data_IF_898474925086
#
_entry.id   IF_898474925086
#
_cell.length_a   1.000
_cell.length_b   1.000
_cell.length_c   1.000
_cell.angle_alpha   90.00
_cell.angle_beta   90.00
_cell.angle_gamma   90.00
#
_symmetry.space_group_name_H-M   'P 1'
#
loop_
_entity.id
_entity.type
_entity.pdbx_description
1 polymer ?
#
# COMPACT_ATOMS: atom_id res chain seq x y z
N UNK A 1 -11.74 -73.43 11.69
CA UNK A 1 -11.92 -72.42 11.66
C UNK A 1 -10.75 -72.39 9.92
N UNK A 2 -11.85 -71.83 9.25
CA UNK A 2 -12.14 -71.77 7.20
C UNK A 2 -11.20 -70.39 7.23
N UNK A 3 -9.45 -70.79 7.18
CA UNK A 3 -8.57 -69.41 6.43
C UNK A 3 -9.22 -68.96 5.40
N UNK A 4 -9.85 -67.86 5.10
CA UNK A 4 -10.41 -67.61 3.45
C UNK A 4 -8.47 -67.16 3.29
N UNK A 5 -8.01 -67.85 2.47
CA UNK A 5 -6.95 -67.20 1.78
C UNK A 5 -7.10 -66.38 0.23
N UNK A 6 -7.38 -64.95 0.00
CA UNK A 6 -7.78 -64.41 -0.79
C UNK A 6 -6.66 -64.52 -1.55
N UNK A 7 -6.92 -65.57 -2.96
CA UNK A 7 -6.10 -64.90 -3.92
C UNK A 7 -5.74 -63.95 -4.75
N UNK A 8 -4.56 -63.29 -4.29
CA UNK A 8 -4.51 -62.55 -4.90
C UNK A 8 -3.99 -62.50 -6.51
N UNK A 9 -4.70 -61.72 -6.96
CA UNK A 9 -4.59 -61.64 -8.65
C UNK A 9 -4.15 -60.49 -9.19
N UNK A 10 -2.70 -60.59 -9.54
CA UNK A 10 -2.24 -59.93 -9.92
C UNK A 10 -2.48 -58.70 -10.94
N UNK A 11 -1.62 -57.40 -11.06
CA UNK A 11 -2.00 -56.89 -11.98
C UNK A 11 -1.58 -56.82 -13.36
N UNK A 12 -2.34 -56.78 -14.57
CA UNK A 12 -1.56 -56.68 -15.82
C UNK A 12 -0.77 -55.13 -16.21
N UNK A 13 -0.08 -55.11 -16.77
CA UNK A 13 0.81 -54.36 -17.16
C UNK A 13 0.18 -53.53 -17.69
N UNK A 14 -1.05 -53.55 -18.48
CA UNK A 14 -1.99 -52.58 -19.19
C UNK A 14 -2.63 -51.59 -17.80
N UNK A 15 -2.97 -52.22 -17.01
CA UNK A 15 -3.45 -51.84 -16.22
C UNK A 15 -2.73 -50.90 -15.39
N UNK A 16 -1.53 -51.34 -14.95
CA UNK A 16 -0.61 -50.47 -14.09
C UNK A 16 -0.16 -49.22 -14.72
N UNK A 17 -0.26 -49.27 -16.90
CA UNK A 17 0.41 -48.12 -17.49
C UNK A 17 -0.95 -47.05 -17.51
N UNK A 18 -2.33 -47.93 -17.48
CA UNK A 18 -3.76 -47.06 -17.33
C UNK A 18 -3.58 -46.59 -15.94
N UNK A 19 -3.04 -46.59 -14.84
CA UNK A 19 -3.31 -46.20 -13.75
C UNK A 19 -2.10 -45.13 -13.24
N UNK A 20 -0.99 -45.59 -14.08
CA UNK A 20 0.12 -44.05 -14.11
C UNK A 20 -0.17 -43.39 -15.00
N UNK A 21 -0.77 -42.92 -15.70
CA UNK A 21 -1.30 -42.31 -17.09
C UNK A 21 -2.22 -41.32 -16.46
N UNK A 22 -3.50 -41.87 -15.67
CA UNK A 22 -4.68 -41.22 -15.20
C UNK A 22 -3.85 -40.39 -13.62
N UNK A 23 -3.02 -40.96 -13.07
CA UNK A 23 -2.26 -40.43 -12.03
C UNK A 23 -1.64 -39.04 -12.81
N UNK A 24 -0.66 -39.47 -13.43
CA UNK A 24 0.29 -38.11 -14.20
C UNK A 24 -0.92 -37.49 -14.79
N UNK A 25 -1.90 -37.26 -15.09
CA UNK A 25 -3.37 -36.54 -15.65
C UNK A 25 -3.46 -35.77 -14.47
N UNK A 26 -4.02 -36.24 -13.34
CA UNK A 26 -4.61 -35.84 -11.96
C UNK A 26 -3.65 -34.79 -11.53
N UNK A 27 -2.26 -35.24 -11.21
CA UNK A 27 -1.55 -34.76 -10.18
C UNK A 27 -1.09 -33.27 -11.20
N UNK A 28 -0.84 -33.41 -12.86
CA UNK A 28 -0.38 -32.39 -13.60
C UNK A 28 -1.65 -31.42 -13.41
N UNK A 29 -2.77 -31.70 -13.65
CA UNK A 29 -4.00 -31.20 -13.41
C UNK A 29 -3.79 -29.95 -12.01
N UNK A 30 -3.53 -30.82 -10.84
CA UNK A 30 -3.40 -30.33 -9.67
C UNK A 30 -2.31 -29.44 -8.97
N UNK A 31 -1.21 -29.37 -10.17
CA UNK A 31 0.11 -28.64 -10.15
C UNK A 31 -0.36 -27.00 -10.82
N UNK A 32 -0.64 -27.53 -11.62
CA UNK A 32 -1.06 -26.29 -12.67
C UNK A 32 -2.20 -25.28 -12.15
N UNK A 33 -3.46 -25.53 -10.94
CA UNK A 33 -3.89 -25.00 -10.38
C UNK A 33 -3.27 -24.57 -9.26
N UNK A 34 -2.56 -25.18 -8.62
CA UNK A 34 -2.25 -24.41 -7.66
C UNK A 34 -0.92 -23.46 -8.21
N UNK A 35 -0.30 -23.26 -8.86
CA UNK A 35 0.81 -22.57 -9.76
C UNK A 35 -0.03 -21.52 -10.04
N UNK A 36 -1.69 -21.51 -10.50
CA UNK A 36 -2.27 -20.13 -10.92
C UNK A 36 -3.16 -19.35 -9.56
N UNK A 37 -3.76 -20.09 -8.63
CA UNK A 37 -3.99 -20.00 -7.48
C UNK A 37 -2.92 -19.24 -6.57
N UNK A 38 -1.66 -19.84 -6.59
CA UNK A 38 -0.25 -19.40 -5.54
C UNK A 38 -0.29 -17.68 -6.62
N UNK A 39 0.04 -17.84 -8.25
CA UNK A 39 0.00 -16.31 -8.48
C UNK A 39 -0.93 -15.35 -8.22
N UNK A 40 -1.99 -15.51 -8.30
CA UNK A 40 -3.08 -14.89 -8.20
C UNK A 40 -3.13 -14.26 -6.83
N UNK A 41 -3.12 -15.21 -5.40
CA UNK A 41 -2.73 -14.95 -4.39
C UNK A 41 -1.65 -13.97 -4.10
N UNK A 42 -0.40 -14.20 -4.49
CA UNK A 42 0.90 -13.25 -4.72
C UNK A 42 0.05 -11.89 -5.09
N UNK A 43 -0.17 -11.76 -6.33
CA UNK A 43 -0.34 -10.65 -7.02
C UNK A 43 -1.88 -9.72 -6.20
N UNK A 44 -2.52 -10.86 -5.66
CA UNK A 44 -3.57 -9.85 -4.69
C UNK A 44 -3.22 -9.24 -3.26
N UNK A 45 -1.96 -9.44 -2.81
CA UNK A 45 -1.19 -9.81 -1.77
C UNK A 45 -0.28 -7.96 -1.86
N UNK A 46 0.26 -8.35 -3.51
CA UNK A 46 1.33 -6.95 -3.81
C UNK A 46 0.33 -6.00 -3.50
N UNK A 47 -0.86 -6.13 -4.49
CA UNK A 47 -1.87 -5.06 -4.82
C UNK A 47 -2.84 -4.59 -3.05
N UNK A 48 -3.02 -5.37 -2.06
CA UNK A 48 -3.51 -4.66 -0.84
C UNK A 48 -2.51 -3.95 -0.15
N UNK A 49 -1.58 -4.19 -0.03
CA UNK A 49 -0.16 -3.65 0.55
C UNK A 49 0.42 -2.62 -0.67
N UNK A 50 0.30 -2.51 -1.71
CA UNK A 50 -0.15 -0.93 -2.41
C UNK A 50 -1.42 -0.02 -2.54
N UNK A 51 -2.06 -0.64 -1.93
CA UNK A 51 -3.51 -0.01 -1.69
C UNK A 51 -3.49 0.66 -0.11
N UNK A 52 -2.98 -0.23 0.36
CA UNK A 52 -3.13 0.61 2.34
C UNK A 52 -1.91 1.65 2.15
N UNK A 53 -0.52 1.36 1.65
CA UNK A 53 0.43 2.93 1.52
C UNK A 53 -0.23 3.80 0.73
N UNK A 54 -1.18 3.74 -0.42
CA UNK A 54 -2.06 4.87 -0.92
C UNK A 54 -2.96 5.74 0.09
N UNK A 55 -4.16 4.72 0.69
CA UNK A 55 -4.75 5.07 1.31
C UNK A 55 -4.43 5.75 2.85
N UNK A 56 -3.51 5.12 3.14
CA UNK A 56 -2.20 5.87 4.38
C UNK A 56 -1.87 7.51 4.48
N UNK A 57 -1.51 7.49 2.98
CA UNK A 57 -0.79 8.85 2.56
C UNK A 57 -2.18 9.59 2.37
N UNK A 58 -3.00 9.09 1.38
CA UNK A 58 -4.17 10.05 0.96
C UNK A 58 -4.84 10.52 2.13
N UNK A 59 -5.03 9.37 3.42
CA UNK A 59 -5.76 9.81 4.86
C UNK A 59 -4.80 11.18 5.58
N UNK A 60 -3.24 11.05 5.54
CA UNK A 60 -2.65 11.69 6.30
C UNK A 60 -2.53 13.12 6.28
N UNK A 61 -2.27 13.00 4.33
CA UNK A 61 -2.13 14.19 3.51
C UNK A 61 -3.43 15.18 3.75
N UNK A 62 -4.89 14.00 3.53
CA UNK A 62 -6.06 15.07 3.42
C UNK A 62 -5.76 15.92 4.57
N UNK A 63 -5.56 14.98 5.52
CA UNK A 63 -6.01 15.13 7.24
C UNK A 63 -5.26 16.99 7.34
N UNK A 64 -3.97 16.40 7.13
CA UNK A 64 -2.56 17.67 7.19
C UNK A 64 -2.93 19.25 6.68
N UNK A 65 -3.29 18.93 5.56
CA UNK A 65 -3.58 19.55 4.10
C UNK A 65 -4.92 20.55 4.21
N UNK A 66 -6.13 19.51 4.74
CA UNK A 66 -7.59 20.51 4.82
C UNK A 66 -7.22 21.18 6.11
N UNK A 67 -6.42 20.74 7.39
CA UNK A 67 -5.77 22.08 8.71
C UNK A 67 -5.35 23.05 8.14
N UNK A 68 -4.50 23.00 7.23
CA UNK A 68 -3.53 24.17 7.44
C UNK A 68 -4.07 25.68 6.99
N UNK A 69 -3.52 26.75 7.35
CA UNK A 69 -4.33 28.05 7.24
C UNK A 69 -3.29 28.39 6.11
N UNK A 70 -1.88 27.95 5.96
CA UNK A 70 -1.20 28.65 4.92
C UNK A 70 -0.71 27.56 3.86
N UNK A 71 -0.26 27.99 2.81
CA UNK A 71 -0.08 27.78 1.59
C UNK A 71 1.51 26.41 1.98
N UNK A 72 1.30 25.37 2.12
CA UNK A 72 2.47 24.35 2.16
C UNK A 72 3.75 24.47 1.23
N UNK A 73 5.14 24.32 1.64
CA UNK A 73 5.90 24.80 0.88
C UNK A 73 6.98 23.62 0.73
N UNK A 74 7.77 23.11 -0.48
CA UNK A 74 8.52 21.74 -0.72
C UNK A 74 9.21 22.28 -1.11
N UNK A 75 10.43 22.08 -0.65
CA UNK A 75 12.07 22.45 -0.61
C UNK A 75 13.27 21.35 0.18
N UNK A 76 13.94 20.91 -1.01
CA UNK A 76 14.81 19.88 -0.51
C UNK A 76 14.42 18.78 -0.14
N UNK A 77 13.41 18.17 -1.02
CA UNK A 77 12.54 16.97 -0.56
C UNK A 77 11.88 16.88 0.84
N UNK A 78 11.72 18.37 1.34
CA UNK A 78 10.95 17.96 2.51
C UNK A 78 9.65 19.01 2.20
N UNK A 79 8.69 18.25 2.17
CA UNK A 79 7.11 19.11 2.51
C UNK A 79 7.07 19.70 4.14
N UNK A 80 6.68 20.83 3.98
CA UNK A 80 6.39 21.68 4.99
C UNK A 80 5.48 21.85 5.38
N UNK A 81 4.19 22.00 6.20
CA UNK A 81 2.84 22.38 6.28
C UNK A 81 2.94 22.35 8.07
N UNK A 82 2.68 24.44 7.90
CA UNK A 82 2.13 24.68 9.28
C UNK A 82 0.95 24.47 9.92
N UNK A 83 0.63 24.26 10.73
CA UNK A 83 -0.62 23.96 11.64
C UNK A 83 -0.47 24.61 12.98
N UNK A 84 -2.48 24.79 13.13
CA UNK A 84 -2.53 25.76 14.29
C UNK A 84 -2.50 24.76 15.32
N UNK A 85 -2.25 25.14 17.03
CA UNK A 85 -2.31 24.75 18.29
C UNK A 85 -3.76 24.05 18.33
N UNK A 86 -3.55 23.13 19.01
CA UNK A 86 -4.75 21.67 19.10
C UNK A 86 -5.49 20.71 17.80
N UNK A 87 -4.61 21.08 16.48
CA UNK A 87 -4.47 20.26 15.56
C UNK A 87 -3.74 18.98 15.55
N UNK A 88 -3.95 17.87 14.70
CA UNK A 88 -3.97 16.93 15.55
C UNK A 88 -3.14 15.96 14.05
N UNK A 89 -1.41 16.26 14.99
CA UNK A 89 -0.22 16.20 13.97
C UNK A 89 -0.54 15.11 13.19
N UNK A 90 1.30 14.57 12.01
CA UNK A 90 1.18 13.59 11.42
C UNK A 90 1.47 12.41 12.05
N UNK A 91 1.82 12.66 13.06
CA UNK A 91 2.27 11.52 14.31
C UNK A 91 1.28 10.87 14.96
N UNK A 92 -0.17 11.61 14.68
CA UNK A 92 -1.23 11.48 15.67
C UNK A 92 -1.17 11.77 17.04
N UNK A 93 -0.31 12.65 17.55
CA UNK A 93 -0.18 13.49 18.78
C UNK A 93 -0.92 14.95 18.66
N UNK A 94 -1.66 15.29 19.62
CA UNK A 94 -1.97 16.41 19.53
C UNK A 94 -1.16 17.78 20.55
N UNK A 95 -1.06 18.83 19.70
CA UNK A 95 0.34 19.47 19.65
C UNK A 95 -0.50 21.13 20.36
N UNK A 96 -0.39 21.51 21.84
CA UNK A 96 -0.93 22.45 22.15
C UNK A 96 -0.21 23.91 21.77
N UNK A 97 1.05 24.02 20.96
CA UNK A 97 1.43 25.35 20.42
C UNK A 97 1.22 24.85 18.80
N UNK A 98 1.19 26.47 18.05
CA UNK A 98 1.59 26.31 16.56
C UNK A 98 2.89 25.35 16.26
N UNK A 99 2.92 24.62 15.08
CA UNK A 99 3.82 23.84 15.05
C UNK A 99 3.99 23.58 13.51
N UNK A 100 5.16 22.89 12.82
CA UNK A 100 5.28 22.55 11.27
C UNK A 100 5.28 21.23 11.38
N UNK A 101 4.87 20.64 10.27
CA UNK A 101 5.14 18.90 9.98
C UNK A 101 5.83 18.99 8.64
N UNK A 102 7.18 18.04 9.24
CA UNK A 102 8.06 17.80 7.67
C UNK A 102 7.46 16.37 7.30
N UNK A 103 7.12 16.75 5.92
CA UNK A 103 7.55 15.33 5.58
C UNK A 103 9.09 14.92 4.73
N UNK A 104 9.45 14.17 5.03
CA UNK A 104 10.47 13.58 4.44
C UNK A 104 10.46 12.27 3.74
N UNK A 105 11.01 11.40 2.66
CA UNK A 105 10.93 10.38 2.14
C UNK A 105 12.72 9.74 2.03
N UNK A 106 12.74 8.95 2.65
CA UNK A 106 14.21 8.01 2.49
C UNK A 106 14.10 6.23 2.79
N UNK A 107 14.56 5.80 1.31
CA UNK A 107 14.32 4.85 1.03
C UNK A 107 13.18 4.43 0.87
N UNK A 108 12.76 2.99 1.70
CA UNK A 108 11.36 2.19 1.56
C UNK A 108 9.92 3.26 2.18
N UNK A 109 10.32 4.65 3.10
CA UNK A 109 9.67 4.93 4.29
C UNK A 109 9.24 6.11 4.38
N UNK A 110 8.46 6.61 4.76
CA UNK A 110 7.80 8.16 5.13
C UNK A 110 8.28 8.28 6.61
N UNK A 111 8.65 9.68 6.48
CA UNK A 111 8.76 10.02 8.11
C UNK A 111 7.79 11.78 7.89
N UNK A 112 7.78 11.78 9.42
CA UNK A 112 7.08 12.92 9.70
C UNK A 112 7.86 13.21 11.07
N UNK A 113 8.08 14.95 11.01
CA UNK A 113 8.83 15.41 12.06
C UNK A 113 7.56 16.36 12.08
N UNK A 114 7.82 16.84 14.13
CA UNK A 114 6.66 17.77 14.28
C UNK A 114 7.57 18.83 15.51
N UNK A 115 8.60 18.84 15.56
CA UNK A 115 9.71 19.18 16.22
C UNK A 115 10.56 18.49 17.39
N UNK A 116 10.10 17.01 17.21
CA UNK A 116 10.93 16.09 18.60
C UNK A 116 11.90 15.12 17.83
N UNK A 117 11.55 14.85 16.50
CA UNK A 117 12.33 13.87 15.73
C UNK A 117 11.44 13.28 14.53
N UNK A 118 12.20 12.84 13.81
CA UNK A 118 11.77 12.33 12.57
C UNK A 118 11.25 10.69 13.11
N UNK A 119 10.16 10.59 12.94
CA UNK A 119 9.05 9.23 13.24
C UNK A 119 8.32 8.28 11.88
N UNK A 120 9.21 7.32 11.75
CA UNK A 120 8.17 7.23 10.75
C UNK A 120 6.77 6.41 10.74
N UNK A 121 6.29 7.03 9.75
CA UNK A 121 4.72 6.93 9.75
C UNK A 121 3.98 5.91 8.82
N UNK A 122 4.67 5.48 7.80
CA UNK A 122 4.57 4.88 6.43
C UNK A 122 5.99 4.21 5.64
N UNK A 123 5.58 2.80 5.26
CA UNK A 123 6.61 1.64 4.75
C UNK A 123 5.78 1.14 3.47
N UNK A 124 6.93 1.48 2.30
CA UNK A 124 6.37 0.73 1.18
C UNK A 124 6.38 1.94 0.12
N UNK A 125 6.98 2.88 0.52
CA UNK A 125 6.66 4.16 -0.84
C UNK A 125 8.04 4.01 -1.44
N UNK A 126 8.41 3.69 -2.47
CA UNK A 126 9.80 4.39 -3.31
C UNK A 126 9.56 5.48 -3.94
N UNK A 127 8.70 6.06 -4.24
CA UNK A 127 8.76 7.31 -4.44
C UNK A 127 7.45 8.55 -3.72
N UNK A 128 8.13 9.49 -3.45
CA UNK A 128 7.17 10.45 -3.31
C UNK A 128 7.30 11.77 -3.41
N UNK A 129 6.40 12.78 -4.37
CA UNK A 129 6.74 13.91 -4.65
C UNK A 129 5.47 14.88 -4.63
N UNK A 130 5.72 16.23 -4.32
CA UNK A 130 4.48 16.95 -4.40
C UNK A 130 4.75 17.96 -5.16
N UNK A 131 3.76 18.59 -5.89
CA UNK A 131 3.02 19.98 -6.72
C UNK A 131 2.28 20.46 -6.03
N UNK A 132 2.49 21.81 -5.73
CA UNK A 132 1.55 22.87 -4.94
C UNK A 132 1.35 23.62 -5.82
N UNK A 133 0.15 24.17 -6.27
CA UNK A 133 -0.40 24.88 -7.37
C UNK A 133 -1.74 25.36 -6.76
N UNK A 134 -1.18 26.59 -5.95
CA UNK A 134 -2.01 27.84 -4.92
C UNK A 134 -2.88 26.67 -3.92
N UNK A 135 -3.99 26.76 -4.34
CA UNK A 135 -5.12 26.10 -2.94
C UNK A 135 -4.98 24.57 -3.08
N UNK A 136 -4.36 24.24 -4.47
CA UNK A 136 -4.20 22.37 -4.14
C UNK A 136 -2.93 22.03 -4.50
N UNK A 137 -2.58 20.66 -3.37
CA UNK A 137 -1.55 20.60 -3.52
C UNK A 137 -1.78 18.92 -3.87
N UNK A 138 -0.97 18.51 -5.19
CA UNK A 138 -1.10 16.95 -5.47
C UNK A 138 0.08 16.02 -4.69
N UNK A 139 -0.41 15.20 -4.44
CA UNK A 139 0.69 14.41 -3.38
C UNK A 139 0.94 12.91 -4.90
N UNK A 140 1.79 13.00 -5.84
CA UNK A 140 1.98 12.02 -6.59
C UNK A 140 3.13 10.31 -5.20
N UNK A 141 2.35 9.50 -5.48
CA UNK A 141 2.65 8.15 -4.47
C UNK A 141 3.23 7.11 -5.36
N UNK A 142 4.88 6.55 -5.43
CA UNK A 142 4.91 5.39 -6.00
C UNK A 142 4.99 4.20 -4.73
N UNK A 143 3.80 3.60 -4.73
CA UNK A 143 3.91 2.13 -3.79
C UNK A 143 5.05 0.98 -4.34
N UNK A 144 5.86 0.37 -3.14
CA UNK A 144 6.02 -0.95 -3.69
C UNK A 144 5.07 -1.99 -4.15
N UNK A 145 5.70 -2.71 -5.13
CA UNK A 145 4.95 -3.76 -5.98
C UNK A 145 3.30 -3.33 -6.84
N UNK A 146 3.38 -2.07 -6.95
CA UNK A 146 2.21 -1.73 -7.47
C UNK A 146 1.81 -2.61 -9.34
N UNK A 147 1.15 -2.99 -9.65
CA UNK A 147 1.10 -3.72 -10.76
C UNK A 147 1.58 -2.39 -12.15
N UNK A 148 1.99 -2.83 -13.28
CA UNK A 148 2.54 -1.77 -14.03
C UNK A 148 1.39 -1.44 -15.09
N UNK A 149 0.35 -1.66 -14.81
CA UNK A 149 -0.82 -1.38 -15.16
C UNK A 149 -1.60 -0.32 -14.83
N UNK A 150 -1.17 0.45 -13.79
CA UNK A 150 -1.41 1.72 -12.66
C UNK A 150 -0.17 2.68 -12.98
N UNK A 151 0.51 2.15 -13.79
CA UNK A 151 1.48 3.28 -14.12
C UNK A 151 2.48 3.70 -13.20
N UNK A 152 2.95 2.31 -12.29
CA UNK A 152 3.24 1.98 -10.72
C UNK A 152 3.85 3.79 -9.95
N UNK A 153 2.41 4.49 -9.86
CA UNK A 153 2.16 5.86 -9.30
C UNK A 153 0.77 6.02 -9.13
N UNK A 154 0.68 6.99 -8.22
CA UNK A 154 -1.27 7.41 -7.98
C UNK A 154 -0.82 8.91 -7.61
N UNK A 155 -1.35 9.71 -8.36
CA UNK A 155 -2.03 11.61 -7.72
C UNK A 155 -3.03 11.09 -7.15
N UNK A 156 -2.63 11.83 -5.81
CA UNK A 156 -3.56 12.46 -4.59
C UNK A 156 -3.66 13.70 -4.54
N UNK A 157 -4.79 14.39 -5.58
CA UNK A 157 -5.32 15.53 -5.23
C UNK A 157 -5.91 16.81 -3.87
N UNK A 158 -5.41 16.97 -3.45
CA UNK A 158 -5.74 17.65 -1.42
C UNK A 158 -6.20 19.38 -1.72
N UNK A 159 -7.32 19.56 -1.77
CA UNK A 159 -7.33 21.10 -1.91
C UNK A 159 -7.22 21.58 -0.04
N UNK A 160 -6.64 22.71 0.43
CA UNK A 160 -6.63 23.54 1.42
C UNK A 160 -7.84 24.32 1.51
N UNK A 161 -8.56 23.36 2.19
CA UNK A 161 -9.75 23.64 2.76
C UNK A 161 -10.53 24.65 3.63
N UNK A 162 -9.21 24.70 4.47
CA UNK A 162 -9.69 25.36 5.52
C UNK A 162 -9.37 26.91 5.54
N UNK A 163 -8.15 27.03 3.94
CA UNK A 163 -7.59 28.49 3.39
C UNK A 163 -8.66 28.63 2.10
N UNK A 164 -9.28 27.99 1.40
CA UNK A 164 -10.40 28.16 0.76
C UNK A 164 -11.26 28.59 1.19
N UNK A 165 -11.90 28.11 2.66
CA UNK A 165 -13.09 28.43 3.38
C UNK A 165 -12.91 29.92 3.74
N UNK A 166 -12.00 29.96 4.44
CA UNK A 166 -11.06 31.86 5.13
C UNK A 166 -11.35 32.67 3.91
N UNK A 167 -11.39 32.56 2.72
CA UNK A 167 -11.25 33.36 1.49
C UNK A 167 -12.69 33.35 0.77
N UNK A 168 -13.51 32.55 1.00
CA UNK A 168 -15.16 32.54 0.92
C UNK A 168 -15.69 33.16 2.01
N UNK A 169 -15.27 33.50 2.75
CA UNK A 169 -15.88 34.46 3.93
C UNK A 169 -14.97 35.43 4.54
N UNK A 170 -14.41 36.06 3.26
CA UNK A 170 -13.46 37.62 3.35
C UNK A 170 -13.94 37.97 2.26
#
# INVERSE_FOLDING_TARGET
MKHLINKHKGFTLIELMVALAAGMFLLGGVSLAYSSINSSTSTAKDLENALDVIRFSSKVFTRSLKQTNSVPTYTNNILSVEQEMGSSACTGLTISAPFIEKYSHEDDSLFCDVGNGKVKILKGVNVISYVIDNNVVSVLVEPTNLPSQFNNSLVIDISLSQMVMNKAFQ
#
